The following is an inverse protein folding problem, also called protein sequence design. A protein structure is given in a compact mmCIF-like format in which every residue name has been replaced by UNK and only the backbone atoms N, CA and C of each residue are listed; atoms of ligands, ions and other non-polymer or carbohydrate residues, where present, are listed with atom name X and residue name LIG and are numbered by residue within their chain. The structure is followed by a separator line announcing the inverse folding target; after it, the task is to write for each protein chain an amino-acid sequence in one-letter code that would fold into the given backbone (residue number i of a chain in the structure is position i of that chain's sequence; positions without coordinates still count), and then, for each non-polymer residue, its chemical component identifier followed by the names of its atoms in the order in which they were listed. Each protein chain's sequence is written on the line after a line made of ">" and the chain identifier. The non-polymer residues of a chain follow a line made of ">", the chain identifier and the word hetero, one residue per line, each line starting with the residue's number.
data_IF_157213302283
#
_entry.id   IF_157213302283
#
_cell.length_a   1.000
_cell.length_b   1.000
_cell.length_c   1.000
_cell.angle_alpha   90.00
_cell.angle_beta   90.00
_cell.angle_gamma   90.00
#
_symmetry.space_group_name_H-M   'P 1'
#
loop_
_entity.id
_entity.type
_entity.pdbx_description
1 polymer ?
#
# COMPACT_ATOMS: atom_id res chain seq x y z
N UNK A 1 -21.35 3.45 -24.53
CA UNK A 1 -19.70 3.56 -24.47
C UNK A 1 -19.15 4.43 -23.47
N UNK A 2 -18.39 3.55 -22.91
CA UNK A 2 -17.62 4.57 -22.17
C UNK A 2 -16.81 5.25 -22.13
N UNK A 3 -16.37 5.11 -23.43
CA UNK A 3 -15.19 5.48 -24.04
C UNK A 3 -13.96 6.09 -23.82
N UNK A 4 -12.98 5.70 -23.40
CA UNK A 4 -11.88 6.07 -23.28
C UNK A 4 -11.51 5.93 -21.44
N UNK A 5 -12.58 5.61 -21.10
CA UNK A 5 -12.44 4.98 -19.50
C UNK A 5 -12.05 3.79 -18.95
N UNK A 6 -10.59 3.30 -18.27
CA UNK A 6 -10.32 2.51 -18.18
C UNK A 6 -9.65 2.22 -16.93
N UNK A 7 -10.07 1.69 -15.85
CA UNK A 7 -9.48 0.70 -14.60
C UNK A 7 -7.80 -0.09 -14.64
N UNK A 8 -7.04 0.32 -14.52
CA UNK A 8 -5.84 -0.55 -14.35
C UNK A 8 -6.50 -1.35 -13.10
N UNK A 9 -6.83 -0.95 -11.85
CA UNK A 9 -7.25 -1.66 -10.83
C UNK A 9 -8.51 -2.63 -11.17
N UNK A 10 -8.29 -3.86 -11.65
CA UNK A 10 -9.69 -4.84 -11.77
C UNK A 10 -9.13 -5.83 -10.83
N UNK A 11 -8.65 -5.78 -10.00
CA UNK A 11 -8.55 -7.37 -9.19
C UNK A 11 -9.74 -7.23 -7.99
N UNK A 12 -10.37 -7.95 -7.34
CA UNK A 12 -11.07 -7.31 -6.30
C UNK A 12 -9.75 -7.38 -5.34
N UNK A 13 -10.02 -6.16 -4.42
CA UNK A 13 -9.00 -5.88 -3.76
C UNK A 13 -9.50 -5.04 -2.72
N UNK A 14 -8.63 -4.74 -1.26
CA UNK A 14 -8.90 -3.56 -0.25
C UNK A 14 -7.51 -3.30 0.35
N UNK A 15 -7.14 -2.17 -0.13
CA UNK A 15 -6.15 -0.93 -0.32
C UNK A 15 -6.38 0.04 0.45
N UNK A 16 -5.38 -0.03 1.87
CA UNK A 16 -4.89 1.03 2.60
C UNK A 16 -4.03 1.91 2.51
N UNK A 17 -4.53 2.94 2.00
CA UNK A 17 -3.61 4.36 1.81
C UNK A 17 -3.24 4.87 2.75
N UNK A 18 -2.08 5.23 3.53
CA UNK A 18 -1.62 6.16 4.54
C UNK A 18 -1.21 7.33 4.58
N UNK A 19 -1.03 8.36 4.29
CA UNK A 19 -0.80 9.39 4.48
C UNK A 19 -1.27 10.76 5.09
N UNK A 20 -0.45 11.38 5.80
CA UNK A 20 -0.92 12.60 6.48
C UNK A 20 -1.00 13.76 5.50
N UNK A 21 -0.72 13.99 4.11
CA UNK A 21 -1.59 15.02 3.66
C UNK A 21 -3.20 14.76 2.88
N UNK A 22 -4.25 15.51 3.59
CA UNK A 22 -5.52 14.93 3.11
C UNK A 22 -5.66 15.42 1.69
N UNK A 23 -4.42 15.90 0.79
CA UNK A 23 -5.06 16.11 -0.73
C UNK A 23 -4.72 14.84 -1.51
N UNK A 24 -3.59 14.51 -0.90
CA UNK A 24 -2.71 12.88 -0.79
C UNK A 24 -3.71 11.88 -1.39
N UNK A 25 -4.46 12.25 0.09
CA UNK A 25 -5.54 11.01 0.49
C UNK A 25 -6.39 10.99 -0.83
N UNK A 26 -7.23 12.34 -0.67
CA UNK A 26 -8.51 12.37 -1.73
C UNK A 26 -8.19 11.83 -3.44
N UNK A 27 -6.46 12.00 -3.53
CA UNK A 27 -6.23 11.92 -4.85
C UNK A 27 -6.16 10.39 -4.52
N UNK A 28 -5.56 9.51 -3.81
CA UNK A 28 -5.54 8.25 -3.53
C UNK A 28 -6.88 7.52 -3.68
N UNK A 29 -8.20 7.76 -3.60
CA UNK A 29 -9.80 7.54 -2.97
C UNK A 29 -9.90 7.77 -4.77
N UNK A 30 -9.36 8.31 -5.32
CA UNK A 30 -10.01 9.10 -6.97
C UNK A 30 -9.21 8.23 -8.13
N UNK A 31 -8.29 7.89 -7.77
CA UNK A 31 -7.46 7.91 -8.87
C UNK A 31 -7.10 5.68 -8.48
N UNK A 32 -7.44 5.70 -7.57
CA UNK A 32 -7.03 4.06 -7.23
C UNK A 32 -8.37 3.22 -7.00
N UNK A 33 -9.06 4.04 -6.44
CA UNK A 33 -10.24 2.90 -6.18
C UNK A 33 -11.12 2.85 -7.59
N UNK A 34 -11.91 1.63 -7.56
CA UNK A 34 -12.56 1.10 -8.89
C UNK A 34 -13.59 0.30 -8.65
N UNK A 35 -14.72 -0.17 -9.25
CA UNK A 35 -15.81 -1.12 -8.90
C UNK A 35 -15.56 -2.22 -8.48
N UNK A 36 -14.35 -2.74 -8.28
CA UNK A 36 -13.83 -4.09 -7.78
C UNK A 36 -12.84 -3.69 -6.74
N UNK A 37 -12.42 -2.85 -6.58
CA UNK A 37 -10.89 -2.56 -5.96
C UNK A 37 -11.74 -1.13 -4.47
N UNK A 38 -11.24 -1.39 -3.51
CA UNK A 38 -11.91 -0.53 -2.67
C UNK A 38 -10.12 0.03 -1.32
N UNK A 39 -10.58 1.30 -1.64
CA UNK A 39 -9.41 2.04 -0.82
C UNK A 39 -9.93 2.45 0.22
N UNK A 40 -9.31 2.30 1.38
CA UNK A 40 -9.52 3.10 2.66
C UNK A 40 -8.19 3.97 3.09
N UNK A 41 -8.50 4.92 3.92
CA UNK A 41 -7.69 5.93 3.72
C UNK A 41 -7.29 6.35 5.54
N UNK A 42 -5.87 6.42 6.26
CA UNK A 42 -5.69 6.74 6.95
C UNK A 42 -4.80 7.95 7.07
N UNK A 43 -4.66 8.28 8.26
CA UNK A 43 -4.38 9.62 8.20
C UNK A 43 -2.91 10.00 9.22
N UNK A 44 -2.40 8.59 9.67
CA UNK A 44 -1.61 8.76 10.06
C UNK A 44 -0.93 7.07 10.58
N UNK A 45 -0.11 7.21 11.42
CA UNK A 45 0.21 5.72 11.79
C UNK A 45 -0.32 4.91 12.45
N UNK A 46 -1.24 5.91 14.27
CA UNK A 46 -1.80 5.44 15.02
C UNK A 46 -3.20 4.70 14.17
N UNK A 47 -3.75 5.71 13.40
CA UNK A 47 -4.66 5.55 12.20
C UNK A 47 -5.02 4.01 11.32
N UNK A 48 -3.78 4.29 10.81
CA UNK A 48 -3.67 2.67 10.26
C UNK A 48 -3.23 1.66 11.09
N UNK A 49 -2.85 1.66 12.10
CA UNK A 49 -2.55 0.54 13.22
C UNK A 49 -3.89 -0.17 13.53
N UNK A 50 -5.09 0.86 14.08
CA UNK A 50 -6.13 0.84 14.04
C UNK A 50 -6.79 0.64 12.92
N UNK A 51 -6.51 0.94 11.60
CA UNK A 51 -7.57 -0.30 10.54
C UNK A 51 -7.29 -1.37 10.34
N UNK A 52 -5.87 -1.72 11.05
CA UNK A 52 -5.36 -3.14 10.17
C UNK A 52 -5.96 -3.99 11.58
N UNK A 53 -6.21 -3.67 12.52
CA UNK A 53 -6.58 -4.48 13.41
C UNK A 53 -8.19 -4.70 13.29
N UNK A 54 -8.96 -4.01 12.50
CA UNK A 54 -10.28 -4.32 12.36
C UNK A 54 -10.53 -4.94 10.94
N UNK A 55 -10.11 -4.76 9.94
CA UNK A 55 -10.01 -5.15 8.34
C UNK A 55 -8.82 -5.53 7.56
N UNK A 56 -9.33 -6.51 7.18
CA UNK A 56 -8.02 -7.27 6.28
C UNK A 56 -8.17 -6.91 5.03
N UNK A 57 -6.13 -6.30 4.77
CA UNK A 57 -6.19 -5.83 3.36
C UNK A 57 -5.43 -6.59 2.53
N UNK A 58 -5.36 -6.24 1.36
CA UNK A 58 -4.43 -6.74 0.69
C UNK A 58 -3.18 -6.23 0.20
N UNK A 59 -3.38 -4.81 0.79
CA UNK A 59 -2.06 -4.20 0.45
C UNK A 59 -2.32 -3.01 0.73
N UNK A 60 -1.13 -2.27 1.45
CA UNK A 60 -0.68 -1.55 2.39
C UNK A 60 0.05 -0.53 1.42
N UNK A 61 0.06 1.18 1.20
CA UNK A 61 0.17 1.86 0.50
C UNK A 61 0.65 3.05 1.65
N UNK A 62 2.08 3.04 2.57
CA UNK A 62 2.51 3.87 3.51
C UNK A 62 3.43 4.60 3.58
N UNK A 63 3.08 5.99 3.93
CA UNK A 63 4.26 7.26 3.64
C UNK A 63 4.98 6.89 4.58
N UNK A 64 5.98 7.38 4.59
CA UNK A 64 7.32 6.96 5.23
C UNK A 64 7.69 8.08 6.82
N UNK A 65 7.38 9.46 6.17
CA UNK A 65 7.43 10.53 6.64
C UNK A 65 5.93 10.81 7.11
N UNK A 66 5.32 10.77 8.42
CA UNK A 66 4.45 11.19 9.32
C UNK A 66 4.59 11.46 10.34
N UNK A 67 4.37 12.20 11.30
CA UNK A 67 4.34 12.78 12.72
C UNK A 67 3.49 11.50 14.13
N UNK A 68 4.19 11.63 14.58
CA UNK A 68 3.42 10.67 15.91
C UNK A 68 4.21 8.99 15.15
N UNK A 69 3.75 8.23 14.96
CA UNK A 69 4.32 7.11 14.97
C UNK A 69 4.59 6.76 13.33
N UNK A 70 5.64 6.82 12.98
CA UNK A 70 6.01 7.00 11.42
C UNK A 70 5.83 5.64 11.01
N UNK A 71 6.27 5.77 9.02
CA UNK A 71 5.76 4.47 8.44
C UNK A 71 6.87 3.50 8.58
N UNK A 72 7.96 3.52 9.14
CA UNK A 72 9.19 2.75 9.49
C UNK A 72 8.64 1.88 10.64
N UNK A 73 8.07 2.30 11.94
CA UNK A 73 7.32 2.14 12.68
C UNK A 73 6.05 1.06 12.59
N UNK A 74 5.17 1.45 11.57
CA UNK A 74 4.02 0.55 10.88
C UNK A 74 4.87 -0.50 10.75
N UNK A 75 5.51 -0.02 9.56
CA UNK A 75 6.07 -1.11 8.52
C UNK A 75 6.48 -2.77 9.87
N UNK A 76 7.53 -2.39 10.85
CA UNK A 76 8.01 -2.93 11.93
C UNK A 76 6.42 -3.84 12.83
N UNK A 77 5.71 -3.23 12.78
CA UNK A 77 4.85 -3.49 13.81
C UNK A 77 4.14 -4.74 12.92
N UNK A 78 3.62 -3.96 11.67
CA UNK A 78 3.53 -4.93 11.04
C UNK A 78 3.93 -6.71 10.51
N UNK A 79 5.15 -6.55 10.30
CA UNK A 79 5.77 -7.75 10.21
C UNK A 79 6.11 -8.93 11.35
N UNK A 80 5.64 -8.10 12.89
CA UNK A 80 5.42 -9.04 13.86
C UNK A 80 4.66 -8.88 13.92
N UNK A 81 3.46 -8.96 13.26
CA UNK A 81 2.15 -9.51 13.84
C UNK A 81 2.04 -10.82 13.23
N UNK A 82 1.50 -11.80 13.84
CA UNK A 82 1.94 -12.89 12.77
C UNK A 82 0.30 -12.51 12.11
N UNK A 83 -0.90 -12.21 12.00
CA UNK A 83 -1.74 -12.03 11.43
C UNK A 83 -1.61 -11.13 10.32
N UNK A 84 -0.75 -10.18 9.90
CA UNK A 84 -0.38 -9.34 9.34
C UNK A 84 0.97 -9.43 8.41
N UNK A 85 1.80 -10.47 8.78
CA UNK A 85 3.57 -10.05 8.43
C UNK A 85 3.17 -10.72 7.00
N UNK A 86 2.83 -11.06 6.33
CA UNK A 86 2.45 -11.38 4.77
C UNK A 86 2.06 -10.50 4.36
N UNK A 87 1.26 -9.24 4.80
CA UNK A 87 0.79 -8.44 4.15
C UNK A 87 1.34 -7.77 2.93
N UNK A 88 0.90 -7.37 1.38
CA UNK A 88 2.00 -6.43 0.71
C UNK A 88 2.50 -5.28 1.53
N UNK A 89 3.54 -4.50 1.01
CA UNK A 89 3.26 -3.13 2.48
C UNK A 89 4.09 -2.30 0.45
N UNK A 90 3.89 -1.64 0.09
CA UNK A 90 4.30 -0.67 -0.39
C UNK A 90 4.72 0.62 0.20
N UNK A 91 5.80 0.86 0.51
CA UNK A 91 6.54 2.60 1.18
C UNK A 91 6.51 3.37 -0.26
N UNK A 92 5.91 4.33 0.16
CA UNK A 92 6.31 5.83 -0.21
C UNK A 92 7.00 7.20 0.23
N UNK A 93 7.39 7.24 -0.55
CA UNK A 93 8.85 8.50 0.16
C UNK A 93 9.20 9.44 -0.86
N UNK A 94 9.57 10.82 -0.34
CA UNK A 94 10.01 11.89 -1.29
C UNK A 94 11.18 11.82 -0.85
N UNK A 95 12.02 11.26 -0.34
CA UNK A 95 13.55 10.89 -0.15
C UNK A 95 13.99 10.33 -1.21
N UNK A 96 15.35 10.52 -2.24
CA UNK A 96 16.01 9.56 -2.82
C UNK A 96 17.40 9.35 -1.86
N UNK A 97 16.58 8.58 0.20
CA UNK A 97 17.90 8.50 0.73
C UNK A 97 17.81 7.21 0.65
N UNK A 98 19.40 6.57 0.18
CA UNK A 98 19.67 5.22 0.00
C UNK A 98 19.34 4.22 1.39
N UNK A 99 19.67 5.41 2.55
CA UNK A 99 19.35 4.61 3.73
C UNK A 99 18.26 4.05 4.36
N UNK A 100 17.12 5.44 4.11
CA UNK A 100 15.69 5.13 4.27
C UNK A 100 15.54 3.98 3.61
N UNK A 101 15.71 3.95 2.12
CA UNK A 101 15.54 2.53 1.40
C UNK A 101 15.69 1.17 1.36
N UNK A 102 17.06 1.17 1.97
CA UNK A 102 18.16 0.22 2.50
C UNK A 102 17.09 -0.19 4.11
N UNK A 103 16.96 0.84 4.86
CA UNK A 103 15.59 0.56 5.79
C UNK A 103 14.51 -0.21 6.07
N UNK A 104 13.99 0.61 5.09
CA UNK A 104 12.53 0.03 4.14
C UNK A 104 12.65 -1.77 3.83
N UNK A 105 13.97 -1.87 3.59
CA UNK A 105 13.86 -3.13 2.63
C UNK A 105 14.50 -4.44 4.08
N UNK A 106 14.74 -4.00 4.68
CA UNK A 106 15.40 -4.20 5.90
C UNK A 106 14.28 -4.58 7.04
N UNK A 107 13.34 -3.83 7.09
CA UNK A 107 12.08 -3.95 7.74
C UNK A 107 11.33 -4.96 6.78
N UNK A 108 11.13 -5.08 5.79
CA UNK A 108 10.68 -6.00 4.93
C UNK A 108 9.39 -5.40 4.12
N UNK A 109 9.70 -4.31 3.81
CA UNK A 109 8.69 -3.66 2.57
C UNK A 109 8.83 -4.38 1.50
N UNK A 110 7.56 -4.56 0.85
CA UNK A 110 7.03 -5.09 -0.59
C UNK A 110 8.10 -4.52 -1.74
N UNK A 111 7.84 -3.36 -1.49
CA UNK A 111 7.97 -2.36 -2.87
C UNK A 111 8.81 -1.07 -2.17
N UNK A 112 8.85 -0.22 -2.80
CA UNK A 112 9.08 1.65 -3.09
C UNK A 112 8.30 2.20 -3.98
N UNK A 113 7.87 3.36 -3.47
CA UNK A 113 7.70 4.30 -4.92
C UNK A 113 7.86 5.85 -4.44
N UNK A 114 8.47 6.77 -5.61
CA UNK A 114 8.83 8.28 -5.24
C UNK A 114 7.46 9.35 -4.91
N UNK A 115 7.71 10.24 -4.62
CA UNK A 115 7.25 10.88 -4.47
C UNK A 115 7.75 12.26 -5.26
N UNK A 116 6.75 12.90 -6.02
CA UNK A 116 5.35 13.22 -6.49
C UNK A 116 4.83 11.66 -6.86
N UNK A 117 3.69 11.01 -6.50
CA UNK A 117 2.67 10.00 -7.24
C UNK A 117 2.30 10.04 -8.84
N UNK A 118 3.19 9.41 -9.66
CA UNK A 118 2.39 9.16 -10.61
C UNK A 118 0.90 8.11 -10.46
N UNK A 119 0.05 8.61 -10.45
CA UNK A 119 -0.79 7.53 -10.03
C UNK A 119 -1.44 6.77 -11.08
N UNK A 120 -0.89 6.60 -12.54
CA UNK A 120 -1.47 5.69 -13.11
C UNK A 120 0.11 4.70 -13.00
N UNK A 121 1.28 5.08 -12.82
CA UNK A 121 2.16 4.04 -12.96
C UNK A 121 2.19 3.28 -11.47
N UNK A 122 1.61 3.86 -10.46
CA UNK A 122 1.31 3.24 -9.15
C UNK A 122 -0.06 2.36 -9.50
N UNK A 123 -1.00 2.84 -9.87
CA UNK A 123 -2.12 1.77 -10.05
C UNK A 123 -1.36 0.37 -10.66
N UNK A 124 -0.72 0.55 -11.87
CA UNK A 124 0.32 -0.27 -12.51
C UNK A 124 1.49 -1.58 -11.35
N UNK A 125 2.05 -0.62 -10.73
CA UNK A 125 2.52 -1.15 -9.43
C UNK A 125 2.08 -2.18 -8.33
N UNK A 126 0.98 -1.47 -8.38
CA UNK A 126 -0.05 -2.15 -7.05
C UNK A 126 -0.50 -3.16 -7.98
N UNK A 127 -1.06 -2.97 -8.86
CA UNK A 127 -1.59 -4.34 -9.60
C UNK A 127 -0.22 -5.71 -9.79
N UNK A 128 0.68 -5.27 -10.11
CA UNK A 128 2.24 -6.52 -10.43
C UNK A 128 2.28 -7.27 -8.78
N UNK A 129 2.32 -6.21 -7.97
CA UNK A 129 2.24 -6.16 -6.60
C UNK A 129 1.64 -7.43 -5.97
N UNK A 130 -0.08 -7.43 -6.39
CA UNK A 130 -1.15 -7.96 -6.10
C UNK A 130 -1.25 -8.92 -6.75
N UNK A 131 -0.78 -9.11 -8.11
CA UNK A 131 -0.51 -10.20 -9.11
C UNK A 131 0.69 -11.15 -8.34
N UNK A 132 1.73 -10.87 -8.02
CA UNK A 132 2.87 -11.47 -7.73
C UNK A 132 2.53 -12.33 -6.31
N UNK A 133 1.91 -11.65 -5.64
CA UNK A 133 1.21 -12.26 -3.98
C UNK A 133 0.23 -12.77 -4.39
N UNK A 134 -0.61 -13.24 -4.93
CA UNK A 134 -1.89 -13.94 -5.49
C UNK A 134 -0.50 -15.39 -6.10
N UNK A 135 -0.26 -15.62 -6.99
CA UNK A 135 0.44 -16.25 -7.90
C UNK A 135 1.39 -17.31 -6.95
N UNK A 136 2.43 -16.66 -5.78
CA UNK A 136 2.52 -17.40 -4.85
C UNK A 136 1.66 -18.11 -3.88
N UNK A 137 0.43 -17.58 -3.44
CA UNK A 137 -0.42 -17.81 -2.41
C UNK A 137 -0.74 -19.23 -3.20
N UNK A 138 -1.22 -18.55 -4.48
CA UNK A 138 -2.02 -19.94 -5.45
C UNK A 138 -1.42 -21.20 -5.92
N UNK A 139 -0.16 -21.06 -6.34
CA UNK A 139 1.03 -21.97 -6.35
C UNK A 139 1.14 -23.05 -5.38
N UNK A 140 1.21 -22.00 -3.84
CA UNK A 140 1.71 -23.09 -2.66
C UNK A 140 0.29 -23.51 -2.28
N UNK A 141 -0.90 -23.10 -2.57
CA UNK A 141 -1.85 -23.96 -2.49
C UNK A 141 -2.21 -25.10 -3.04
N UNK A 142 -1.65 -25.02 -4.58
CA UNK A 142 -1.81 -25.71 -5.86
C UNK A 142 -0.64 -27.14 -5.82
N UNK A 143 0.41 -26.93 -4.60
CA UNK A 143 1.44 -27.51 -4.64
C UNK A 143 0.93 -28.58 -3.57
#
# INVERSE_FOLDING_TARGET
>A
MSSGFFYVLQDEARILFVDDDPILRAFAQVNLATPTTQVDLAEGGAAALDCLSHVRYDLVLLDLEMPGIDGFEVLARIRKDPALKDVAVIVQTGREDVEAIDRCFHLGATSFVMKPLNWRLLAYQIRYVLRAERWTSGGRAAA
#
